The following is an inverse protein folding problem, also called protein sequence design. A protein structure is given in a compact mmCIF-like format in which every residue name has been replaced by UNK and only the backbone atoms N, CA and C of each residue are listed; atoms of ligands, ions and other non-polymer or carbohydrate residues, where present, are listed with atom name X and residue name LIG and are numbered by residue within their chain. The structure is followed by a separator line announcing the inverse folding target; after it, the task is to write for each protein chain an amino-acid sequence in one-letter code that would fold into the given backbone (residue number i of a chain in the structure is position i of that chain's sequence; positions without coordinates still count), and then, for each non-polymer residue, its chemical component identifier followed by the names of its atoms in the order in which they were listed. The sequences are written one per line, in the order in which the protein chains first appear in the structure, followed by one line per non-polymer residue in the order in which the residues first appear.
data_IF_810815803884
#
_entry.id   IF_810815803884
#
_cell.length_a   1.000
_cell.length_b   1.000
_cell.length_c   1.000
_cell.angle_alpha   90.00
_cell.angle_beta   90.00
_cell.angle_gamma   90.00
#
_symmetry.space_group_name_H-M   'P 1'
#
loop_
_entity.id
_entity.type
_entity.pdbx_description
1 polymer ?
#
# COMPACT_ATOMS: atom_id res chain seq x y z
N UNK A 1 8.52 -26.14 23.53
CA UNK A 1 9.05 -25.07 24.26
C UNK A 1 9.15 -24.60 22.46
N UNK A 2 9.37 -25.47 21.45
CA UNK A 2 9.88 -24.94 20.16
C UNK A 2 8.92 -24.32 19.61
N UNK A 3 7.43 -25.05 19.52
CA UNK A 3 6.67 -24.67 18.97
C UNK A 3 5.76 -23.02 19.66
N UNK A 4 6.06 -22.82 20.77
CA UNK A 4 5.92 -21.26 21.66
C UNK A 4 6.80 -20.42 20.83
N UNK A 5 7.63 -20.76 21.26
CA UNK A 5 8.51 -19.72 20.48
C UNK A 5 8.01 -19.80 19.14
N UNK A 6 8.32 -20.41 18.06
CA UNK A 6 8.26 -20.47 16.67
C UNK A 6 6.75 -19.31 16.60
N UNK A 7 5.54 -19.87 17.14
CA UNK A 7 4.11 -19.54 17.70
C UNK A 7 4.26 -17.52 17.95
N UNK A 8 5.49 -17.43 19.00
CA UNK A 8 5.29 -16.00 19.34
C UNK A 8 6.62 -15.33 18.71
N UNK A 9 7.30 -15.60 17.94
CA UNK A 9 8.03 -14.70 16.50
C UNK A 9 7.38 -14.90 15.65
N UNK A 10 6.17 -16.24 15.04
CA UNK A 10 5.19 -15.53 13.83
C UNK A 10 4.06 -14.59 14.33
N UNK A 11 3.52 -14.19 15.45
CA UNK A 11 2.48 -13.46 16.22
C UNK A 11 3.20 -12.02 15.92
N UNK A 12 4.65 -12.14 17.10
CA UNK A 12 5.41 -10.61 17.12
C UNK A 12 5.82 -10.08 15.33
N UNK A 13 6.08 -10.69 14.52
CA UNK A 13 6.86 -10.47 13.00
C UNK A 13 5.23 -9.70 12.23
N UNK A 14 3.90 -10.86 12.93
CA UNK A 14 3.16 -10.00 12.18
C UNK A 14 2.39 -8.87 12.77
N UNK A 15 2.62 -8.42 14.07
CA UNK A 15 2.50 -7.07 14.51
C UNK A 15 3.43 -5.82 14.53
N UNK A 16 4.71 -6.03 13.75
CA UNK A 16 5.78 -5.38 13.81
C UNK A 16 5.53 -5.37 11.82
N UNK A 17 5.16 -5.82 10.86
CA UNK A 17 5.31 -6.07 9.47
C UNK A 17 3.76 -5.40 9.35
N UNK A 18 2.83 -5.28 9.96
CA UNK A 18 1.66 -4.75 9.68
C UNK A 18 1.47 -3.00 9.02
N UNK A 19 1.13 -3.71 7.74
CA UNK A 19 1.68 -2.16 6.72
C UNK A 19 -0.01 -1.64 7.31
N UNK A 20 0.24 -0.78 8.25
CA UNK A 20 -1.20 0.15 8.07
C UNK A 20 -1.86 0.96 7.54
N UNK A 21 -2.80 0.86 6.49
CA UNK A 21 -3.12 1.66 5.69
C UNK A 21 -4.27 2.62 6.47
N UNK A 22 -4.53 3.96 6.48
CA UNK A 22 -5.20 4.65 7.05
C UNK A 22 -5.52 5.92 6.66
N UNK A 23 -6.49 6.35 5.94
CA UNK A 23 -7.26 7.47 5.72
C UNK A 23 -8.21 8.25 6.30
N UNK A 24 -7.71 9.34 7.45
CA UNK A 24 -7.68 10.31 8.27
C UNK A 24 -8.20 11.76 7.63
N UNK A 25 -8.83 12.43 8.17
CA UNK A 25 -8.47 14.27 8.01
C UNK A 25 -7.97 14.26 6.87
N UNK A 26 -8.45 14.06 5.56
CA UNK A 26 -7.74 13.85 4.15
C UNK A 26 -6.43 13.67 3.86
N UNK A 27 -5.97 12.77 4.78
CA UNK A 27 -4.23 12.31 4.85
C UNK A 27 -4.81 11.17 4.48
N UNK A 28 -3.65 10.43 3.76
CA UNK A 28 -3.29 9.20 3.79
C UNK A 28 -1.99 8.69 4.57
N UNK A 29 -2.31 7.68 5.17
CA UNK A 29 -0.91 7.10 5.90
C UNK A 29 -0.80 5.45 5.12
N UNK A 30 0.09 5.18 5.03
CA UNK A 30 0.62 3.90 4.84
C UNK A 30 2.14 3.37 5.35
N UNK A 31 1.83 2.69 6.38
CA UNK A 31 3.15 2.79 7.51
C UNK A 31 4.02 3.68 7.83
N UNK A 32 4.69 4.05 7.93
CA UNK A 32 5.43 5.43 8.36
C UNK A 32 5.32 6.58 7.24
N UNK A 33 5.20 6.36 5.93
CA UNK A 33 4.74 7.15 4.85
C UNK A 33 3.17 7.33 4.82
N UNK A 34 3.54 9.29 4.58
CA UNK A 34 2.23 10.07 4.65
C UNK A 34 1.90 11.13 3.47
N UNK A 35 0.65 11.12 3.03
CA UNK A 35 0.57 11.64 1.97
C UNK A 35 -0.92 12.38 2.28
N UNK A 36 -0.93 14.03 1.91
CA UNK A 36 -2.18 14.83 1.69
C UNK A 36 -2.80 14.50 0.69
N UNK A 37 -4.25 14.80 0.81
CA UNK A 37 -5.27 14.11 -0.17
C UNK A 37 -5.34 15.38 -1.50
N UNK A 38 -4.58 16.41 -1.27
CA UNK A 38 -4.72 17.32 -2.32
C UNK A 38 -3.84 17.10 -3.48
N UNK A 39 -2.69 16.18 -2.92
CA UNK A 39 -1.64 15.89 -3.85
C UNK A 39 -2.41 14.45 -4.41
N UNK A 40 -3.52 14.01 -4.07
CA UNK A 40 -3.91 12.88 -4.97
C UNK A 40 -4.81 13.16 -5.70
N UNK A 41 -4.53 12.28 -6.81
CA UNK A 41 -5.00 12.67 -8.65
C UNK A 41 -6.23 11.65 -8.60
N UNK A 42 -5.90 10.00 -8.38
CA UNK A 42 -6.68 9.49 -8.76
C UNK A 42 -6.59 7.80 -8.06
N UNK A 43 -7.35 7.05 -7.48
CA UNK A 43 -7.02 5.58 -6.83
C UNK A 43 -7.74 4.94 -7.12
N UNK A 44 -7.24 3.88 -8.11
CA UNK A 44 -7.43 3.04 -9.32
C UNK A 44 -7.50 1.14 -7.99
N UNK A 45 -8.90 0.63 -8.45
CA UNK A 45 -8.41 -0.45 -7.66
C UNK A 45 -7.56 -1.26 -8.58
N UNK A 46 -7.08 -2.31 -8.50
CA UNK A 46 -6.08 -3.31 -9.42
C UNK A 46 -7.03 -4.94 -8.72
N UNK A 47 -6.83 -5.40 -9.86
CA UNK A 47 -7.27 -6.41 -9.56
C UNK A 47 -5.39 -7.42 -9.92
N UNK A 48 -5.79 -8.63 -9.36
CA UNK A 48 -4.54 -9.93 -9.02
C UNK A 48 -3.70 -9.79 -10.35
N UNK A 49 -3.36 -9.72 -11.03
CA UNK A 49 -3.04 -10.01 -12.39
C UNK A 49 -2.12 -8.23 -12.21
N UNK A 50 -3.11 -7.32 -12.36
CA UNK A 50 -2.42 -5.82 -12.68
C UNK A 50 -1.63 -5.43 -11.63
N UNK A 51 -1.92 -6.10 -10.35
CA UNK A 51 -1.05 -5.24 -9.09
C UNK A 51 0.06 -6.77 -9.32
N UNK A 52 0.22 -7.71 -9.80
CA UNK A 52 1.21 -8.26 -9.58
C UNK A 52 2.48 -7.99 -11.07
N UNK A 53 1.49 -7.24 -11.51
CA UNK A 53 2.79 -6.60 -12.83
C UNK A 53 3.44 -5.07 -12.77
N UNK A 54 2.43 -4.59 -11.80
CA UNK A 54 2.97 -3.38 -11.23
C UNK A 54 4.03 -3.67 -10.23
N UNK A 55 3.85 -4.59 -9.16
CA UNK A 55 4.99 -4.84 -8.34
C UNK A 55 6.25 -5.95 -8.98
N UNK A 56 5.93 -6.55 -10.24
CA UNK A 56 7.00 -7.15 -11.16
C UNK A 56 7.75 -6.16 -12.07
N UNK A 57 7.38 -6.90 -13.46
CA UNK A 57 8.05 -6.64 -14.59
C UNK A 57 7.40 -4.88 -15.13
N UNK A 58 6.88 -3.90 -14.43
CA UNK A 58 6.43 -2.72 -14.70
C UNK A 58 6.68 -1.91 -13.24
N UNK A 59 7.20 -2.38 -12.60
CA UNK A 59 7.28 -1.73 -11.88
C UNK A 59 8.15 -0.57 -12.20
N UNK A 60 7.80 1.01 -11.72
CA UNK A 60 8.26 2.41 -11.45
C UNK A 60 9.27 2.37 -10.42
N UNK A 61 10.47 2.15 -10.50
CA UNK A 61 11.47 2.71 -9.20
C UNK A 61 11.43 3.91 -8.86
N UNK A 62 10.81 4.77 -9.14
CA UNK A 62 10.40 5.78 -8.64
C UNK A 62 8.61 6.28 -8.19
N UNK A 63 8.38 5.17 -7.65
CA UNK A 63 6.88 4.71 -7.07
C UNK A 63 7.39 4.73 -5.94
N UNK A 64 6.56 4.47 -4.52
CA UNK A 64 6.20 4.22 -3.35
C UNK A 64 5.53 2.84 -3.39
N UNK A 65 6.10 1.86 -2.98
CA UNK A 65 5.60 0.89 -3.27
C UNK A 65 5.38 0.33 -1.51
N UNK A 66 4.21 0.39 -0.75
CA UNK A 66 3.33 -0.31 0.52
C UNK A 66 3.24 -1.25 0.65
N UNK A 67 3.46 -2.29 0.23
CA UNK A 67 2.77 -4.15 -0.13
C UNK A 67 3.83 -4.44 0.21
N UNK A 68 2.20 -5.75 1.17
CA UNK A 68 2.79 -6.78 1.80
C UNK A 68 2.72 -8.07 0.71
N UNK A 69 4.00 -9.21 1.40
CA UNK A 69 4.03 -9.84 0.24
C UNK A 69 2.84 -11.09 0.06
N UNK A 70 2.17 -11.38 1.24
CA UNK A 70 1.11 -12.25 1.02
C UNK A 70 -0.27 -11.81 0.29
N UNK A 71 -0.10 -10.66 0.25
CA UNK A 71 -1.20 -9.95 -0.10
C UNK A 71 -1.00 -9.28 -1.66
N UNK A 72 -1.86 -10.01 -2.71
CA UNK A 72 -2.08 -9.78 -3.90
C UNK A 72 -3.08 -9.09 -4.86
N UNK A 73 -3.56 -8.39 -4.35
CA UNK A 73 -4.48 -7.36 -4.57
C UNK A 73 -4.23 -5.74 -3.87
N UNK A 74 -4.68 -4.43 -4.92
CA UNK A 74 -4.32 -3.58 -4.21
C UNK A 74 -5.25 -2.38 -4.72
N UNK A 75 -4.40 -1.21 -4.69
CA UNK A 75 -4.68 0.56 -4.77
C UNK A 75 -3.48 1.00 -5.68
N UNK A 76 -3.09 1.95 -7.22
CA UNK A 76 -2.73 2.49 -7.73
C UNK A 76 -2.78 3.75 -7.10
N UNK A 77 -2.33 4.38 -6.62
CA UNK A 77 -2.76 5.84 -6.38
C UNK A 77 -1.97 6.73 -7.10
N UNK A 78 -2.23 7.81 -8.09
CA UNK A 78 -1.47 8.66 -8.55
C UNK A 78 -1.46 9.83 -8.11
N UNK A 79 -0.01 10.35 -8.25
CA UNK A 79 0.41 11.36 -7.25
C UNK A 79 0.62 12.96 -8.68
N UNK A 80 0.09 13.89 -7.61
CA UNK A 80 0.01 15.20 -8.63
C UNK A 80 0.70 16.10 -7.80
N UNK A 81 2.35 15.90 -7.52
CA UNK A 81 3.15 16.74 -6.55
C UNK A 81 4.04 17.42 -7.68
N UNK A 82 4.41 19.06 -8.03
CA UNK A 82 5.11 19.24 -8.63
C UNK A 82 6.45 18.89 -7.76
N UNK A 83 6.48 18.84 -6.75
CA UNK A 83 8.14 18.97 -6.10
C UNK A 83 8.78 17.63 -5.67
N UNK A 84 7.82 16.43 -5.72
CA UNK A 84 8.09 15.05 -5.91
C UNK A 84 7.95 14.45 -7.12
N UNK A 85 9.13 13.85 -7.03
CA UNK A 85 9.23 12.81 -8.46
C UNK A 85 8.23 11.50 -8.43
N UNK A 86 7.81 11.24 -7.92
CA UNK A 86 7.09 10.13 -7.30
C UNK A 86 5.77 9.76 -8.20
N UNK A 87 5.53 9.17 -9.16
CA UNK A 87 4.39 9.18 -9.61
C UNK A 87 3.26 8.53 -9.20
N UNK A 88 3.28 7.33 -8.47
CA UNK A 88 2.76 6.63 -8.10
C UNK A 88 2.67 6.19 -6.45
N UNK A 89 1.43 5.91 -5.62
CA UNK A 89 1.60 4.90 -4.95
C UNK A 89 1.00 3.79 -5.02
N UNK A 90 1.60 2.37 -5.48
CA UNK A 90 0.94 1.14 -5.20
C UNK A 90 0.93 0.47 -3.68
N UNK A 91 0.16 0.33 -3.28
CA UNK A 91 -0.81 0.09 -2.07
C UNK A 91 -1.51 -1.07 -1.71
N UNK A 92 -0.68 -1.85 -1.09
CA UNK A 92 -1.09 -3.82 -0.98
C UNK A 92 -2.82 -3.74 0.01
N UNK A 93 -4.12 -3.81 -0.65
CA UNK A 93 -5.37 -4.34 0.22
C UNK A 93 -6.39 -5.39 0.40
N UNK A 94 -6.73 -5.64 0.53
CA UNK A 94 -7.63 -7.18 0.24
C UNK A 94 -9.32 -6.41 0.18
N UNK A 95 -9.38 -4.91 0.27
CA UNK A 95 -10.31 -4.19 0.24
C UNK A 95 -10.25 -2.82 -0.78
N UNK A 96 -9.32 -3.05 -1.75
CA UNK A 96 -8.56 -2.30 -2.71
C UNK A 96 -10.22 -1.20 -3.16
N UNK A 97 -11.07 -2.02 -3.44
CA UNK A 97 -12.09 -1.38 -4.23
C UNK A 97 -12.90 -0.08 -3.25
N UNK A 98 -12.98 -0.60 -1.66
CA UNK A 98 -13.49 0.32 -0.53
C UNK A 98 -12.21 1.75 -0.40
N UNK A 99 -10.83 0.81 -0.68
CA UNK A 99 -10.14 2.32 -0.24
C UNK A 99 -9.75 2.97 -1.50
N UNK A 100 -10.37 2.77 -2.68
CA UNK A 100 -10.32 3.29 -3.81
C UNK A 100 -11.27 4.55 -3.62
N UNK A 101 -12.61 3.62 -3.74
CA UNK A 101 -13.77 4.91 -3.06
C UNK A 101 -13.88 5.91 -2.07
N UNK A 102 -13.20 5.52 -0.87
CA UNK A 102 -12.58 6.30 0.11
C UNK A 102 -11.43 7.80 -0.45
N UNK A 103 -10.37 7.54 -1.21
CA UNK A 103 -9.47 8.82 -1.80
C UNK A 103 -9.70 9.47 -3.01
N UNK A 104 -11.03 8.89 -3.98
CA UNK A 104 -11.96 9.64 -5.26
C UNK A 104 -13.11 10.22 -4.10
#
# INVERSE_FOLDING_TARGET
MITALITGALLYSNNKFALETVVINDWLYVGNAKIEGKYLKKATPLNKSDFLKLRGRNADPAAFNGTRFWVSTGVKVEINDKKDPTPYWLISSRKAKLLASKLN
#
